data_IF_887152711073
#
_entry.id   IF_887152711073
#
_cell.length_a   1.000
_cell.length_b   1.000
_cell.length_c   1.000
_cell.angle_alpha   90.00
_cell.angle_beta   90.00
_cell.angle_gamma   90.00
#
_symmetry.space_group_name_H-M   'P 1'
#
loop_
_entity.id
_entity.type
_entity.pdbx_description
1 polymer ?
#
# COMPACT_ATOMS: atom_id res chain seq x y z
N UNK A 1 13.98 -9.08 3.16
CA UNK A 1 13.71 -9.35 1.67
C UNK A 1 13.74 -8.44 0.88
N UNK A 2 12.38 -7.94 0.92
CA UNK A 2 12.02 -6.60 -0.13
C UNK A 2 12.79 -5.93 -0.29
N UNK A 3 13.09 -4.76 0.80
CA UNK A 3 14.46 -3.83 0.55
C UNK A 3 15.41 -4.58 -0.04
N UNK A 4 15.97 -5.45 -0.08
CA UNK A 4 17.18 -6.09 -0.53
C UNK A 4 17.20 -6.55 -2.32
N UNK A 5 15.36 -6.58 -2.21
CA UNK A 5 15.20 -6.80 -4.20
C UNK A 5 15.06 -5.46 -4.35
N UNK A 6 14.99 -4.79 -3.69
CA UNK A 6 14.48 -3.19 -4.27
C UNK A 6 16.28 -2.64 -4.48
N UNK A 7 16.74 -2.72 -3.86
CA UNK A 7 18.39 -2.07 -4.22
C UNK A 7 18.68 -2.59 -5.22
N UNK A 8 18.99 -4.68 -5.39
CA UNK A 8 19.06 -4.90 -6.75
C UNK A 8 18.57 -4.22 -7.80
N UNK A 9 17.54 -4.02 -8.11
CA UNK A 9 16.73 -3.76 -8.73
C UNK A 9 17.02 -1.89 -9.46
N UNK A 10 17.20 -1.29 -8.47
CA UNK A 10 17.81 0.19 -8.29
C UNK A 10 19.24 0.22 -9.24
N UNK A 11 20.39 -0.67 -8.40
CA UNK A 11 21.67 -1.03 -8.66
C UNK A 11 21.68 -1.37 -10.14
N UNK A 12 20.99 -2.33 -10.66
CA UNK A 12 20.87 -2.88 -11.52
C UNK A 12 20.48 -2.07 -12.60
N UNK A 13 19.06 -0.87 -12.84
CA UNK A 13 18.77 -0.16 -13.47
C UNK A 13 20.11 1.17 -13.63
N UNK A 14 20.82 1.51 -12.71
CA UNK A 14 21.98 2.55 -12.51
C UNK A 14 23.04 1.99 -13.05
N UNK A 15 23.02 0.74 -12.98
CA UNK A 15 24.67 0.03 -13.56
C UNK A 15 23.99 0.26 -15.58
N UNK A 16 22.95 -0.08 -15.57
CA UNK A 16 22.24 0.09 -17.08
C UNK A 16 22.63 1.64 -17.24
N UNK A 17 22.15 2.49 -16.66
CA UNK A 17 22.10 4.12 -17.53
C UNK A 17 23.52 4.62 -17.12
N UNK A 18 24.70 3.90 -16.00
CA UNK A 18 26.41 4.44 -16.14
C UNK A 18 26.96 3.35 -17.29
N UNK A 19 26.08 2.63 -17.67
CA UNK A 19 27.08 1.71 -19.25
C UNK A 19 26.52 2.95 -20.63
N UNK A 20 25.23 3.24 -20.34
CA UNK A 20 24.93 3.41 -21.63
C UNK A 20 25.69 5.16 -21.71
N UNK A 21 25.57 5.78 -20.34
CA UNK A 21 26.47 7.41 -20.43
C UNK A 21 27.99 6.81 -20.43
N UNK A 22 28.39 5.99 -20.79
CA UNK A 22 29.88 5.52 -20.59
C UNK A 22 30.23 5.22 -22.03
N UNK A 23 29.26 4.72 -22.83
CA UNK A 23 28.84 4.30 -24.07
C UNK A 23 29.01 5.81 -24.72
N UNK A 24 28.15 6.55 -24.55
CA UNK A 24 27.42 7.65 -25.47
C UNK A 24 28.65 8.80 -25.11
N UNK A 25 29.19 9.08 -23.67
CA UNK A 25 30.68 10.07 -24.54
C UNK A 25 31.80 9.23 -24.85
N UNK A 26 32.13 8.27 -24.43
CA UNK A 26 33.47 7.58 -24.91
C UNK A 26 33.06 6.74 -26.54
N UNK A 27 32.14 6.73 -27.44
CA UNK A 27 31.87 6.36 -28.99
C UNK A 27 31.28 7.14 -29.54
N UNK A 28 29.74 8.15 -28.54
CA UNK A 28 28.95 8.83 -29.20
C UNK A 28 29.28 9.84 -29.63
N UNK A 29 30.14 10.67 -29.05
CA UNK A 29 30.78 12.44 -28.84
C UNK A 29 29.91 12.68 -28.13
N UNK A 30 29.51 12.58 -26.92
CA UNK A 30 28.10 13.50 -25.69
C UNK A 30 29.37 13.79 -24.95
N UNK A 31 29.04 14.74 -24.18
CA UNK A 31 29.55 15.74 -23.44
C UNK A 31 28.85 14.77 -21.70
N UNK A 32 29.87 15.07 -21.07
CA UNK A 32 29.21 14.28 -20.10
C UNK A 32 27.91 14.37 -19.34
N UNK A 33 27.46 15.78 -19.19
CA UNK A 33 26.63 16.71 -19.10
C UNK A 33 25.12 16.09 -19.55
N UNK A 34 25.70 15.96 -21.30
CA UNK A 34 24.29 15.64 -21.84
C UNK A 34 24.03 14.01 -21.46
N UNK A 35 25.14 13.45 -21.56
CA UNK A 35 24.88 11.76 -20.65
C UNK A 35 23.90 12.08 -19.76
N UNK A 36 24.59 12.26 -18.44
CA UNK A 36 23.94 12.62 -17.32
C UNK A 36 22.89 13.15 -17.75
N UNK A 37 22.48 14.64 -18.55
CA UNK A 37 21.27 14.31 -18.53
C UNK A 37 19.82 13.62 -19.18
N UNK A 38 20.41 12.66 -20.44
CA UNK A 38 19.59 11.65 -20.67
C UNK A 38 19.12 10.68 -19.39
N UNK A 39 20.57 10.19 -18.68
CA UNK A 39 20.42 9.03 -17.86
C UNK A 39 19.16 9.76 -16.43
N UNK A 40 19.20 10.78 -16.49
CA UNK A 40 18.00 11.33 -15.37
C UNK A 40 17.03 11.54 -16.16
N UNK A 41 16.71 11.88 -17.39
CA UNK A 41 15.32 11.95 -18.22
C UNK A 41 15.46 10.40 -18.76
N UNK A 42 15.65 9.47 -18.59
CA UNK A 42 15.27 8.13 -18.37
C UNK A 42 14.76 7.66 -17.12
N UNK A 43 15.80 8.18 -16.47
CA UNK A 43 14.87 7.47 -14.84
C UNK A 43 13.67 8.33 -14.08
N UNK A 44 13.92 9.17 -14.56
CA UNK A 44 12.35 10.08 -14.37
C UNK A 44 11.00 10.27 -15.27
N UNK A 45 11.24 9.74 -17.06
CA UNK A 45 10.86 9.39 -17.61
C UNK A 45 10.16 7.95 -17.70
N UNK A 46 10.81 7.45 -17.41
CA UNK A 46 10.33 5.54 -16.77
C UNK A 46 9.31 5.72 -15.55
N UNK A 47 9.49 6.49 -14.77
CA UNK A 47 8.49 6.74 -13.43
C UNK A 47 6.94 7.48 -14.04
N UNK A 48 7.73 8.37 -14.65
CA UNK A 48 6.35 9.07 -15.18
C UNK A 48 5.82 8.30 -16.45
N UNK A 49 5.93 7.79 -16.91
CA UNK A 49 5.45 6.55 -18.22
C UNK A 49 4.65 5.41 -17.12
N UNK A 50 5.15 4.95 -15.80
CA UNK A 50 4.51 3.96 -14.90
C UNK A 50 3.53 4.68 -14.50
N UNK A 51 3.03 5.73 -14.29
CA UNK A 51 2.31 6.78 -13.34
C UNK A 51 1.19 7.19 -13.90
N UNK A 52 1.57 7.84 -15.66
CA UNK A 52 0.96 7.79 -16.88
C UNK A 52 -0.56 6.87 -17.15
N UNK A 53 0.51 5.42 -17.07
CA UNK A 53 -0.30 4.52 -17.72
C UNK A 53 -1.29 3.97 -16.47
N UNK A 54 -0.63 3.90 -15.27
CA UNK A 54 -1.90 3.51 -14.20
C UNK A 54 -3.32 4.41 -14.24
N UNK A 55 -3.21 6.34 -14.89
CA UNK A 55 -4.09 6.66 -14.72
C UNK A 55 -4.85 6.92 -16.13
N UNK A 56 -4.42 6.68 -17.08
CA UNK A 56 -5.00 5.65 -18.37
C UNK A 56 -5.84 4.71 -17.82
N UNK A 57 -4.85 3.31 -17.23
CA UNK A 57 -5.81 2.14 -17.07
C UNK A 57 -7.17 2.79 -16.22
N UNK A 58 -6.90 3.93 -15.27
CA UNK A 58 -7.81 4.06 -14.52
C UNK A 58 -8.64 4.68 -14.86
N UNK A 59 -8.47 5.71 -15.65
CA UNK A 59 -9.52 6.73 -16.63
C UNK A 59 -10.48 5.94 -18.04
N UNK A 60 -9.94 4.39 -18.29
CA UNK A 60 -11.07 3.51 -19.16
C UNK A 60 -11.57 2.74 -18.32
N UNK A 61 -11.66 2.58 -16.62
CA UNK A 61 -11.90 1.32 -16.34
C UNK A 61 -12.29 2.19 -14.80
N UNK A 62 -12.73 3.02 -14.72
CA UNK A 62 -13.12 3.52 -13.68
C UNK A 62 -14.91 3.65 -13.44
N UNK A 63 -15.22 3.69 -11.75
CA UNK A 63 -16.40 3.80 -11.89
C UNK A 63 -16.72 5.40 -11.97
N UNK A 64 -17.94 5.86 -12.38
CA UNK A 64 -18.36 6.88 -12.09
C UNK A 64 -18.22 7.70 -11.03
N UNK A 65 -17.58 8.87 -10.81
CA UNK A 65 -16.86 9.90 -9.58
C UNK A 65 -18.51 10.31 -8.95
N UNK A 66 -18.78 10.44 -7.95
CA UNK A 66 -20.00 11.09 -7.39
C UNK A 66 -19.79 12.49 -7.79
N UNK A 67 -20.46 13.46 -7.67
CA UNK A 67 -20.38 15.04 -7.94
C UNK A 67 -20.16 15.72 -6.60
N UNK A 68 -19.58 15.53 -5.87
CA UNK A 68 -19.12 16.18 -4.53
C UNK A 68 -17.80 15.90 -4.65
N UNK A 69 -17.42 14.67 -5.32
CA UNK A 69 -15.99 14.33 -5.41
C UNK A 69 -14.81 14.94 -6.47
N UNK A 70 -15.81 15.16 -7.87
CA UNK A 70 -14.98 15.88 -8.74
C UNK A 70 -14.00 16.81 -8.69
N UNK A 71 -13.42 16.89 -9.07
CA UNK A 71 -12.14 17.41 -8.95
C UNK A 71 -11.78 18.37 -10.58
N UNK A 72 -11.40 19.78 -10.88
CA UNK A 72 -10.86 20.29 -11.49
C UNK A 72 -9.49 20.02 -11.69
N UNK A 73 -9.23 20.22 -13.10
CA UNK A 73 -7.95 20.09 -14.26
C UNK A 73 -6.94 20.14 -13.45
N UNK A 74 -6.66 21.33 -12.63
CA UNK A 74 -5.23 21.84 -11.45
C UNK A 74 -5.33 20.77 -10.54
N UNK A 75 -6.46 20.32 -9.48
CA UNK A 75 -6.41 19.71 -8.65
C UNK A 75 -5.88 18.19 -8.87
N UNK A 76 -6.16 17.75 -10.58
CA UNK A 76 -6.26 16.40 -10.97
C UNK A 76 -4.50 16.14 -10.99
N UNK A 77 -3.97 17.01 -12.00
CA UNK A 77 -2.95 17.61 -12.08
C UNK A 77 -1.72 17.25 -10.99
N UNK A 78 -2.02 17.96 -10.47
CA UNK A 78 -1.38 18.25 -8.64
C UNK A 78 -1.73 16.65 -8.33
N UNK A 79 -2.90 16.10 -8.19
CA UNK A 79 -2.77 15.01 -7.81
C UNK A 79 -1.82 13.90 -8.27
N UNK A 80 -1.84 13.45 -9.82
CA UNK A 80 -0.95 12.83 -10.73
C UNK A 80 1.05 13.38 -10.30
N UNK A 81 0.84 14.32 -10.11
CA UNK A 81 1.84 14.71 -9.86
C UNK A 81 2.27 13.91 -8.13
N UNK A 82 1.26 14.19 -7.27
CA UNK A 82 1.61 13.97 -6.29
C UNK A 82 1.82 12.40 -5.89
N UNK A 83 1.26 11.36 -6.31
CA UNK A 83 1.88 10.01 -6.73
C UNK A 83 2.74 9.63 -7.77
N UNK A 84 3.01 10.51 -8.97
CA UNK A 84 4.68 10.39 -9.18
C UNK A 84 5.79 10.60 -8.18
N UNK A 85 5.59 11.59 -7.14
CA UNK A 85 6.64 11.99 -6.39
C UNK A 85 6.25 10.79 -5.59
N UNK A 86 5.45 10.48 -5.05
CA UNK A 86 5.40 9.38 -3.97
C UNK A 86 5.55 7.70 -4.84
N UNK A 87 5.78 7.66 -5.81
CA UNK A 87 6.08 6.57 -6.13
C UNK A 87 7.96 6.49 -6.11
N UNK A 88 8.52 7.87 -6.68
CA UNK A 88 10.13 8.22 -7.02
C UNK A 88 10.45 7.90 -5.23
N UNK A 89 9.73 8.50 -4.56
CA UNK A 89 10.37 8.66 -3.02
C UNK A 89 9.93 6.91 -2.27
N UNK A 90 8.57 6.97 -2.85
CA UNK A 90 8.77 5.68 -2.10
C UNK A 90 9.79 4.04 -2.56
N UNK A 91 9.67 4.02 -3.86
CA UNK A 91 10.15 3.26 -4.37
C UNK A 91 12.22 3.38 -4.62
N UNK A 92 12.55 4.38 -4.71
CA UNK A 92 13.38 4.91 -5.15
C UNK A 92 14.39 5.14 -3.92
N UNK A 93 13.88 5.83 -2.85
CA UNK A 93 14.60 6.45 -1.16
C UNK A 93 13.66 5.63 -0.38
N UNK A 94 12.31 5.22 0.23
CA UNK A 94 12.35 4.68 1.48
C UNK A 94 12.40 3.52 1.62
N UNK A 95 11.57 2.80 0.66
CA UNK A 95 11.39 1.35 0.76
C UNK A 95 12.64 0.72 0.76
N UNK A 96 13.56 0.97 -0.21
CA UNK A 96 14.90 0.57 -0.41
C UNK A 96 16.33 0.59 0.88
N UNK A 97 15.60 1.70 1.47
CA UNK A 97 16.36 1.69 2.57
C UNK A 97 15.29 2.13 4.13
N UNK A 98 14.55 1.02 3.82
CA UNK A 98 13.18 1.10 5.36
C UNK A 98 13.82 0.85 6.63
N UNK A 99 15.25 0.09 7.07
CA UNK A 99 15.30 -0.01 8.28
C UNK A 99 16.44 1.49 8.63
N UNK A 100 16.85 2.15 7.60
CA UNK A 100 16.98 3.88 7.86
C UNK A 100 16.05 4.54 8.03
N UNK A 101 14.90 4.52 7.42
CA UNK A 101 14.01 5.30 7.17
C UNK A 101 12.55 5.29 8.63
N UNK A 102 12.51 4.32 8.67
CA UNK A 102 11.15 3.14 9.79
C UNK A 102 11.81 2.98 11.07
N UNK A 103 12.95 2.37 11.84
CA UNK A 103 13.37 2.47 12.73
C UNK A 103 12.50 1.26 12.95
N UNK A 104 13.14 0.57 14.14
CA UNK A 104 12.78 -0.50 15.10
C UNK A 104 11.16 -0.47 15.49
N UNK A 105 10.25 -1.09 15.59
CA UNK A 105 8.52 -0.66 16.60
C UNK A 105 9.10 -0.64 18.27
N UNK A 106 8.44 0.20 18.77
CA UNK A 106 8.47 0.60 20.02
C UNK A 106 7.42 0.34 20.60
N UNK A 107 7.68 -0.75 20.93
CA UNK A 107 5.83 -1.61 21.88
C UNK A 107 6.38 -1.30 23.06
N UNK A 108 5.52 -0.40 23.79
CA UNK A 108 5.27 -0.10 25.18
C UNK A 108 3.78 -0.55 25.30
N UNK A 109 3.76 -0.56 27.27
CA UNK A 109 2.84 -1.33 27.83
C UNK A 109 1.07 -0.65 27.10
N UNK A 110 0.19 -1.54 26.80
CA UNK A 110 -0.73 -0.77 26.37
C UNK A 110 -1.34 0.11 27.44
N UNK A 111 -2.31 1.55 27.26
CA UNK A 111 -2.77 2.00 28.22
C UNK A 111 -4.15 2.20 27.97
N UNK A 112 -4.60 1.14 27.78
CA UNK A 112 -6.60 0.74 27.47
C UNK A 112 -6.86 0.57 26.07
N UNK A 113 -5.93 1.16 25.32
CA UNK A 113 -5.92 0.90 23.55
C UNK A 113 -5.35 -0.05 22.98
N UNK A 114 -6.54 -0.66 21.82
CA UNK A 114 -5.25 -1.60 21.35
C UNK A 114 -4.08 -1.21 20.04
N UNK A 115 -3.15 -1.92 20.34
CA UNK A 115 -1.90 -1.46 19.63
C UNK A 115 -2.43 -2.01 18.08
N UNK A 116 -2.00 -1.03 16.93
CA UNK A 116 -1.82 -1.01 15.77
C UNK A 116 -1.02 -1.88 15.04
N UNK A 117 -1.05 -2.76 14.12
CA UNK A 117 -0.53 -3.52 13.35
C UNK A 117 -0.62 -3.40 11.57
N UNK A 118 0.21 -2.63 11.46
CA UNK A 118 0.34 -2.21 9.85
C UNK A 118 0.91 -3.05 8.95
N UNK A 119 0.30 -3.26 7.94
CA UNK A 119 0.34 -4.49 6.78
C UNK A 119 0.23 -3.36 5.54
N UNK A 120 1.46 -3.36 4.59
CA UNK A 120 1.79 -2.84 3.53
C UNK A 120 1.03 -3.68 2.28
N UNK A 121 0.98 -2.99 0.79
CA UNK A 121 0.62 -3.31 -0.08
C UNK A 121 1.19 -4.14 -0.68
N UNK A 122 1.07 -4.87 -2.28
CA UNK A 122 1.60 -5.40 -3.02
C UNK A 122 3.29 -4.41 -3.68
N UNK A 123 4.01 -5.52 -3.58
CA UNK A 123 5.95 -4.80 -3.61
C UNK A 123 5.97 -3.82 -2.90
N UNK A 124 5.54 -4.04 -1.71
CA UNK A 124 5.80 -2.45 -0.75
C UNK A 124 6.60 -3.60 0.34
N UNK A 125 7.32 -2.80 1.13
CA UNK A 125 7.61 -3.09 2.58
C UNK A 125 7.05 -1.96 3.57
N UNK A 126 7.37 -1.76 5.03
CA UNK A 126 6.84 -1.46 6.34
C UNK A 126 7.94 0.02 6.11
N UNK A 127 8.47 0.24 5.05
CA UNK A 127 8.63 1.65 4.85
C UNK A 127 7.86 2.23 4.32
N UNK A 128 6.83 1.61 3.31
CA UNK A 128 5.40 2.53 2.88
C UNK A 128 4.63 3.67 4.52
N UNK A 129 4.70 2.92 5.68
CA UNK A 129 4.22 3.84 6.08
C UNK A 129 5.02 4.81 7.31
N UNK A 130 6.20 5.37 6.52
CA UNK A 130 7.59 6.12 6.92
C UNK A 130 7.02 7.61 7.30
N UNK A 131 5.77 7.96 6.50
CA UNK A 131 4.54 9.27 6.79
C UNK A 131 3.76 9.17 8.22
N UNK A 132 3.15 7.98 7.85
CA UNK A 132 1.66 7.60 8.80
C UNK A 132 2.39 7.36 10.05
N UNK A 133 3.26 6.33 10.21
CA UNK A 133 3.36 6.09 11.53
C UNK A 133 3.81 6.63 12.72
N UNK A 134 4.54 8.01 12.20
CA UNK A 134 5.33 8.83 13.35
C UNK A 134 4.06 9.49 13.55
N UNK A 135 2.92 9.77 12.84
CA UNK A 135 1.81 9.99 13.22
C UNK A 135 1.00 9.65 14.01
N UNK A 136 0.90 8.56 13.81
CA UNK A 136 -0.35 7.85 14.58
C UNK A 136 0.37 7.49 15.91
N UNK A 137 1.91 7.59 16.45
CA UNK A 137 2.67 7.49 17.63
C UNK A 137 2.60 8.73 18.39
N UNK A 138 2.81 10.26 17.46
CA UNK A 138 1.87 11.06 18.00
C UNK A 138 0.78 11.40 18.53
N UNK A 139 -0.33 10.69 18.23
CA UNK A 139 -1.18 11.00 18.43
C UNK A 139 -1.80 9.91 19.62
N UNK A 140 -0.80 9.19 20.21
CA UNK A 140 -0.97 8.27 21.62
C UNK A 140 -0.61 6.64 20.79
N UNK A 141 -0.45 6.46 19.39
CA UNK A 141 -0.80 5.10 19.29
C UNK A 141 0.42 4.17 19.64
N UNK A 142 -0.11 2.84 19.93
CA UNK A 142 1.50 2.02 19.69
C UNK A 142 1.08 1.18 18.37
N UNK A 143 2.67 1.51 17.81
CA UNK A 143 1.82 1.15 16.37
C UNK A 143 3.64 0.48 15.55
N UNK A 144 2.74 -1.22 16.02
CA UNK A 144 3.52 -1.94 15.20
C UNK A 144 3.78 -2.13 13.66
N UNK A 145 4.75 -2.56 12.90
CA UNK A 145 4.26 -2.93 11.19
C UNK A 145 5.20 -4.19 11.03
N UNK A 146 4.84 -5.00 9.83
CA UNK A 146 5.40 -6.40 9.62
C UNK A 146 5.60 -6.04 8.00
N UNK A 147 6.93 -6.78 7.41
CA UNK A 147 6.76 -7.14 6.16
C UNK A 147 6.12 -8.19 5.52
N UNK A 148 5.57 -8.45 4.52
CA UNK A 148 4.71 -9.01 3.74
C UNK A 148 6.00 -9.81 3.19
N UNK A 149 6.89 -10.85 3.10
CA UNK A 149 8.18 -12.02 2.78
C UNK A 149 7.69 -13.12 2.27
N UNK A 150 8.36 -13.92 1.37
CA UNK A 150 8.89 -13.22 0.03
C UNK A 150 7.60 -12.14 -1.15
N UNK A 151 7.96 -11.53 -1.56
CA UNK A 151 7.60 -10.33 -2.40
C UNK A 151 6.41 -11.04 -3.27
N UNK A 152 6.80 -11.69 -3.88
CA UNK A 152 5.74 -12.66 -4.82
C UNK A 152 5.13 -13.74 -4.57
N UNK A 153 4.85 -14.11 -3.29
CA UNK A 153 4.30 -15.23 -2.67
C UNK A 153 2.79 -15.46 -2.41
N UNK A 154 1.93 -16.01 -2.08
CA UNK A 154 0.49 -16.09 -2.04
C UNK A 154 0.00 -14.87 -1.10
N UNK A 155 -1.20 -14.50 -0.50
CA UNK A 155 -1.78 -14.15 0.07
C UNK A 155 -1.82 -15.05 1.24
N UNK A 156 -2.06 -16.00 1.10
CA UNK A 156 -2.24 -17.20 2.48
C UNK A 156 -1.09 -17.12 3.03
N UNK A 157 0.20 -17.68 2.08
CA UNK A 157 1.32 -17.60 2.65
C UNK A 157 1.88 -16.70 3.76
N UNK A 158 1.41 -15.59 4.04
CA UNK A 158 1.52 -14.69 4.87
C UNK A 158 1.50 -14.78 6.39
N UNK A 159 0.18 -15.27 6.01
CA UNK A 159 -0.64 -15.67 7.50
C UNK A 159 -0.17 -16.04 8.77
N UNK A 160 0.84 -16.92 8.67
CA UNK A 160 1.22 -17.62 9.68
C UNK A 160 2.49 -16.88 10.32
N UNK A 161 3.31 -15.63 9.73
CA UNK A 161 3.92 -14.46 10.15
C UNK A 161 3.23 -13.72 10.65
N UNK A 162 2.46 -13.69 10.44
CA UNK A 162 1.16 -11.81 10.73
C UNK A 162 0.77 -12.59 12.45
N UNK A 163 0.71 -13.91 12.32
CA UNK A 163 -0.39 -14.58 13.72
C UNK A 163 0.92 -14.75 14.96
N UNK A 164 2.49 -14.97 14.06
CA UNK A 164 3.67 -14.86 14.71
C UNK A 164 3.66 -13.69 15.63
N UNK A 165 3.59 -12.15 14.40
CA UNK A 165 3.93 -11.04 14.77
C UNK A 165 2.68 -10.55 15.45
N UNK A 166 1.17 -10.88 15.50
CA UNK A 166 0.32 -10.37 16.58
C UNK A 166 0.64 -11.08 17.41
N UNK A 167 0.80 -12.36 18.38
CA UNK A 167 1.69 -12.91 19.18
C UNK A 167 2.83 -11.98 19.76
N UNK A 168 4.03 -11.63 18.89
CA UNK A 168 4.51 -10.48 19.75
C UNK A 168 4.17 -9.13 20.27
N UNK A 169 3.34 -8.70 19.49
CA UNK A 169 2.44 -7.10 19.64
C UNK A 169 2.08 -7.41 21.19
N UNK A 170 1.16 -8.82 21.14
CA UNK A 170 0.32 -8.47 22.20
C UNK A 170 0.84 -8.85 23.60
N UNK A 171 2.00 -9.77 23.54
CA UNK A 171 2.98 -10.32 24.51
C UNK A 171 3.63 -8.96 25.20
N UNK A 172 4.60 -8.23 24.37
CA UNK A 172 5.04 -6.74 24.66
C UNK A 172 4.29 -6.05 24.82
N UNK A 173 2.93 -5.92 24.82
CA UNK A 173 2.16 -4.65 25.24
C UNK A 173 1.27 -4.90 26.59
N UNK A 174 0.99 -5.71 26.32
CA UNK A 174 0.14 -6.94 27.73
C UNK A 174 -1.29 -7.14 26.89
N UNK A 175 -1.65 -5.85 26.00
CA UNK A 175 -2.89 -5.87 25.26
C UNK A 175 -3.55 -7.53 25.07
N UNK A 176 -5.35 -7.62 25.16
CA UNK A 176 -5.36 -8.31 24.70
C UNK A 176 -6.03 -8.98 23.30
N UNK A 177 -5.80 -7.59 22.52
CA UNK A 177 -6.47 -8.18 20.79
C UNK A 177 -5.75 -6.40 20.04
N UNK A 178 -5.60 -6.58 18.68
CA UNK A 178 -4.97 -5.86 17.77
C UNK A 178 -5.87 -4.90 17.27
N UNK A 179 -5.58 -3.94 16.91
CA UNK A 179 -6.03 -3.41 15.44
C UNK A 179 -5.64 -4.09 14.43
N UNK A 180 -6.15 -4.43 13.26
CA UNK A 180 -5.28 -4.39 11.74
C UNK A 180 -5.36 -3.11 10.93
N UNK A 181 -4.43 -2.42 10.26
CA UNK A 181 -4.54 -1.70 9.54
C UNK A 181 -3.57 -1.95 8.20
N UNK A 182 -4.50 -2.30 7.20
CA UNK A 182 -3.88 -2.34 5.78
C UNK A 182 -4.12 -1.59 5.05
N UNK A 183 -2.87 -1.66 3.90
CA UNK A 183 -3.18 -0.82 2.54
C UNK A 183 -2.86 -1.73 1.72
N UNK A 184 -4.15 -1.57 0.80
CA UNK A 184 -4.01 -1.74 -0.96
C UNK A 184 -4.34 -3.68 -0.54
N UNK A 185 -3.08 -4.44 -1.15
CA UNK A 185 -3.35 -5.48 -0.60
C UNK A 185 -3.02 -6.25 0.36
N UNK A 186 -2.95 -5.21 1.45
CA UNK A 186 -2.83 -5.53 3.33
C UNK A 186 -4.23 -5.94 2.87
N UNK A 187 -5.00 -4.94 2.91
CA UNK A 187 -6.54 -5.61 3.33
C UNK A 187 -6.79 -6.56 3.08
N UNK A 188 -6.59 -7.17 1.87
CA UNK A 188 -6.81 -8.33 1.45
C UNK A 188 -6.34 -9.50 2.47
N UNK A 189 -5.34 -9.33 2.74
CA UNK A 189 -4.16 -9.94 3.83
C UNK A 189 -5.19 -10.14 4.73
N UNK A 190 -5.29 -9.14 5.51
CA UNK A 190 -6.20 -8.87 6.77
C UNK A 190 -7.44 -9.94 6.76
N UNK A 191 -8.16 -9.92 5.94
CA UNK A 191 -9.57 -10.95 5.53
C UNK A 191 -8.94 -11.71 5.87
N UNK A 192 -8.06 -12.30 4.78
CA UNK A 192 -7.60 -13.92 4.77
C UNK A 192 -7.16 -14.04 6.08
N UNK A 193 -6.15 -13.46 7.10
CA UNK A 193 -6.24 -13.73 8.31
C UNK A 193 -7.38 -14.20 9.08
N UNK A 194 -8.09 -12.89 9.05
CA UNK A 194 -9.20 -13.32 9.68
C UNK A 194 -10.36 -14.60 9.25
N UNK A 195 -10.56 -14.81 8.14
CA UNK A 195 -10.90 -16.36 7.64
C UNK A 195 -10.53 -17.63 8.58
N UNK A 196 -9.41 -17.59 8.74
CA UNK A 196 -8.43 -18.47 8.92
C UNK A 196 -7.67 -18.53 10.52
N UNK A 197 -8.14 -18.13 10.91
CA UNK A 197 -7.52 -17.34 12.75
C UNK A 197 -8.95 -16.89 13.81
N UNK A 198 -9.88 -16.69 12.64
CA UNK A 198 -11.00 -15.81 13.54
C UNK A 198 -10.82 -14.19 13.91
N UNK A 199 -11.35 -14.01 14.32
CA UNK A 199 -11.70 -12.65 15.12
C UNK A 199 -11.29 -12.30 16.74
N UNK A 200 -10.96 -13.06 17.29
CA UNK A 200 -10.90 -13.08 18.96
C UNK A 200 -9.60 -12.44 19.45
N UNK A 201 -9.13 -12.28 18.50
CA UNK A 201 -7.45 -11.73 19.02
C UNK A 201 -7.59 -9.74 17.94
N UNK A 202 -8.19 -9.45 17.05
CA UNK A 202 -8.73 -8.57 16.62
C UNK A 202 -9.92 -7.39 16.85
N UNK A 203 -8.92 -6.56 17.36
CA UNK A 203 -10.49 -5.22 17.91
C UNK A 203 -11.64 -4.99 16.37
N UNK A 204 -10.62 -4.73 15.70
CA UNK A 204 -11.39 -4.03 14.05
C UNK A 204 -10.44 -4.00 13.01
N UNK A 205 -10.71 -3.81 12.10
CA UNK A 205 -9.85 -3.11 10.45
C UNK A 205 -9.95 -2.24 10.06
N UNK A 206 -8.59 -1.75 9.83
CA UNK A 206 -9.11 -0.36 8.87
C UNK A 206 -8.25 -1.15 7.89
N UNK A 207 -8.73 -0.71 6.56
CA UNK A 207 -8.40 -0.92 5.27
C UNK A 207 -8.35 0.57 4.57
N UNK A 208 -7.03 0.51 3.94
CA UNK A 208 -6.58 2.02 3.05
C UNK A 208 -6.59 1.57 1.34
N UNK A 209 -7.23 1.95 0.43
CA UNK A 209 -7.20 1.64 -1.01
C UNK A 209 -7.26 -0.25 -1.51
N UNK A 210 -7.84 -0.84 -0.55
CA UNK A 210 -7.81 -2.18 -0.55
C UNK A 210 -8.83 -2.76 -1.51
N UNK A 211 -8.30 -3.44 -3.20
CA UNK A 211 -8.91 -4.26 -3.45
C UNK A 211 -9.98 -5.01 -3.17
N UNK A 212 -10.84 -5.12 -2.84
CA UNK A 212 -11.44 -5.78 -1.78
C UNK A 212 -12.60 -7.10 -2.95
N UNK A 213 -12.34 -7.31 -3.66
CA UNK A 213 -13.32 -7.57 -5.30
C UNK A 213 -12.60 -7.95 -6.59
N UNK A 214 -10.84 -7.27 -5.73
CA UNK A 214 -9.92 -7.52 -6.80
C UNK A 214 -9.72 -6.39 -7.63
N UNK A 215 -8.73 -5.99 -8.41
CA UNK A 215 -7.96 -4.81 -8.89
C UNK A 215 -8.02 -5.16 -10.56
N UNK A 216 -8.72 -4.44 -11.58
CA UNK A 216 -8.15 -4.61 -12.92
C UNK A 216 -7.21 -4.43 -13.85
N UNK A 217 -6.26 -3.74 -12.81
CA UNK A 217 -4.63 -3.54 -12.42
C UNK A 217 -3.61 -4.67 -12.59
N UNK A 218 -4.25 -5.96 -11.81
CA UNK A 218 -3.83 -7.11 -11.48
C UNK A 218 -3.46 -8.10 -12.33
N UNK A 219 -4.29 -8.05 -13.26
CA UNK A 219 -3.38 -8.97 -14.58
C UNK A 219 -1.93 -8.74 -15.41
N UNK A 220 -1.71 -7.36 -14.76
CA UNK A 220 -0.16 -7.09 -15.02
C UNK A 220 0.87 -6.78 -14.21
N UNK A 221 0.25 -7.37 -12.73
CA UNK A 221 1.39 -8.06 -11.97
C UNK A 221 1.76 -9.12 -11.66
N UNK A 222 3.11 -9.18 -10.99
CA UNK A 222 3.61 -10.59 -10.99
C UNK A 222 3.59 -11.19 -10.18
N UNK A 223 3.87 -12.62 -9.88
CA UNK A 223 3.61 -13.24 -8.79
C UNK A 223 2.24 -13.61 -8.29
N UNK A 224 1.68 -15.13 -7.18
CA UNK A 224 1.12 -15.57 -7.17
C UNK A 224 -0.10 -14.76 -6.47
N UNK A 225 0.63 -13.87 -5.46
CA UNK A 225 -0.58 -12.45 -5.05
C UNK A 225 -1.08 -11.58 -5.98
N UNK A 226 -0.14 -11.21 -7.14
CA UNK A 226 -0.92 -10.56 -7.83
C UNK A 226 -2.10 -11.42 -8.86
N UNK A 227 -1.59 -12.69 -9.21
CA UNK A 227 -2.74 -13.68 -9.45
C UNK A 227 -4.16 -13.93 -8.76
N UNK A 228 -4.06 -13.87 -7.27
CA UNK A 228 -5.11 -13.71 -6.69
C UNK A 228 -6.17 -12.73 -6.80
N UNK A 229 -4.95 -11.80 -6.44
CA UNK A 229 -6.09 -10.39 -6.93
C UNK A 229 -6.37 -10.08 -8.11
N UNK A 230 -6.81 -10.49 -9.20
CA UNK A 230 -7.23 -10.65 -10.34
C UNK A 230 -9.43 -11.04 -9.87
N UNK A 231 -9.86 -9.94 -10.53
CA UNK A 231 -11.35 -9.96 -10.28
C UNK A 231 -11.86 -11.20 -10.58
N UNK A 232 -12.75 -12.04 -10.00
CA UNK A 232 -13.30 -12.92 -10.58
C UNK A 232 -12.20 -14.46 -10.51
N UNK A 233 -11.02 -14.58 -9.40
CA UNK A 233 -9.92 -15.83 -9.67
C UNK A 233 -10.67 -16.41 -8.42
N UNK A 234 -10.50 -17.54 -8.50
CA UNK A 234 -11.14 -18.70 -7.78
C UNK A 234 -10.52 -18.16 -5.88
N UNK A 235 -9.57 -17.49 -5.92
CA UNK A 235 -9.14 -17.48 -4.75
C UNK A 235 -10.00 -16.03 -4.29
N UNK A 236 -10.24 -15.12 -4.44
CA UNK A 236 -11.20 -14.05 -4.55
C UNK A 236 -12.68 -14.51 -4.31
N UNK A 237 -13.32 -15.27 -5.02
CA UNK A 237 -14.30 -16.00 -5.01
C UNK A 237 -14.28 -16.94 -3.38
N UNK A 238 -13.49 -17.74 -3.19
CA UNK A 238 -13.30 -18.06 -1.93
C UNK A 238 -13.21 -17.57 -0.96
N UNK A 239 -12.50 -16.15 -0.81
CA UNK A 239 -12.20 -15.00 0.14
C UNK A 239 -13.51 -14.14 0.31
N UNK A 240 -14.58 -14.72 -0.60
CA UNK A 240 -16.34 -13.85 -0.33
C UNK A 240 -17.41 -14.34 -0.36
N UNK A 241 -16.63 -16.23 -0.14
CA UNK A 241 -18.02 -17.27 -0.12
C UNK A 241 -18.87 -16.84 1.13
N UNK A 242 -19.98 -17.22 1.27
CA UNK A 242 -20.94 -17.29 2.56
C UNK A 242 -20.13 -18.33 3.48
N UNK A 243 -20.34 -17.90 4.74
CA UNK A 243 -19.52 -18.39 5.52
C UNK A 243 -18.59 -17.90 6.26
N UNK A 244 -17.36 -16.77 5.23
CA UNK A 244 -17.00 -16.02 6.08
C UNK A 244 -17.14 -15.59 7.16
N UNK A 245 -15.72 -15.53 8.17
CA UNK A 245 -16.30 -14.88 9.73
C UNK A 245 -16.50 -13.35 9.45
N UNK A 246 -17.68 -13.06 9.87
CA UNK A 246 -18.15 -11.39 10.11
C UNK A 246 -16.98 -10.56 10.44
N UNK A 247 -17.16 -9.61 9.90
CA UNK A 247 -15.95 -8.53 10.34
C UNK A 247 -15.71 -8.38 11.59
N UNK A 248 -15.02 -8.15 12.97
CA UNK A 248 -15.30 -7.09 13.93
C UNK A 248 -16.02 -6.21 14.07
N UNK A 249 -17.07 -5.35 14.80
CA UNK A 249 -17.31 -4.35 14.86
C UNK A 249 -16.65 -3.00 14.63
N UNK A 250 -17.17 -2.36 14.06
CA UNK A 250 -16.13 -0.95 13.78
C UNK A 250 -15.19 -1.40 12.53
N UNK A 251 -15.20 -2.13 12.13
CA UNK A 251 -14.32 -2.35 10.91
C UNK A 251 -14.88 -1.09 9.66
N UNK A 252 -13.29 -0.92 9.08
CA UNK A 252 -13.75 0.21 8.75
C UNK A 252 -13.25 -0.08 7.15
N UNK A 253 -13.50 0.42 5.91
CA UNK A 253 -12.84 0.58 4.61
C UNK A 253 -12.86 2.15 3.87
N UNK A 254 -11.57 2.73 3.78
CA UNK A 254 -11.02 3.82 3.70
C UNK A 254 -10.72 3.71 2.20
N UNK A 255 -11.20 4.33 1.34
CA UNK A 255 -11.00 3.98 -0.54
C UNK A 255 -10.91 5.88 -1.15
N UNK A 256 -10.11 6.43 -2.16
CA UNK A 256 -9.98 7.00 -2.91
C UNK A 256 -10.95 6.67 -4.14
N UNK A 257 -11.72 7.87 -4.66
CA UNK A 257 -12.55 7.48 -6.45
C UNK A 257 -11.94 7.75 -7.02
N UNK A 258 -10.64 8.32 -6.90
CA UNK A 258 -9.19 8.61 -7.87
C UNK A 258 -7.75 7.66 -7.74
N UNK A 259 -8.51 6.77 -6.81
CA UNK A 259 -7.09 5.34 -6.64
C UNK A 259 -7.37 4.71 -8.19
N UNK A 260 -5.72 5.14 -8.66
CA UNK A 260 -5.29 4.45 -9.75
C UNK A 260 -4.41 3.41 -10.29
N UNK A 261 -4.57 2.82 -8.74
CA UNK A 261 -4.41 1.21 -8.74
C UNK A 261 -5.73 0.08 -8.59
N UNK A 262 -6.29 0.77 -7.84
CA UNK A 262 -7.23 -0.40 -7.69
C UNK A 262 -9.07 0.47 -8.15
N UNK A 263 -9.15 0.20 -9.46
CA UNK A 263 -10.33 0.18 -10.17
C UNK A 263 -10.93 -1.03 -10.68
N UNK A 264 -12.47 -0.96 -11.37
CA UNK A 264 -13.26 0.66 -10.19
C UNK A 264 -13.20 0.38 -9.13
N UNK A 265 -13.08 2.01 -9.02
CA UNK A 265 -12.30 2.32 -7.56
C UNK A 265 -13.22 1.70 -6.07
N UNK A 266 -14.99 2.34 -6.42
CA UNK A 266 -15.98 2.00 -5.24
C UNK A 266 -16.43 0.00 -5.35
N UNK A 267 -16.43 -0.19 -6.38
CA UNK A 267 -16.90 -1.55 -6.91
C UNK A 267 -15.40 -2.64 -6.04
N UNK A 268 -14.37 -2.16 -6.63
CA UNK A 268 -13.55 -2.91 -6.04
C UNK A 268 -13.05 -2.84 -4.60
N UNK A 269 -13.48 -1.31 -3.76
CA UNK A 269 -12.79 -1.10 -2.99
C UNK A 269 -14.18 -1.27 -1.80
N UNK A 270 -15.15 -1.48 -2.14
CA UNK A 270 -16.58 -1.86 -1.21
C UNK A 270 -16.13 -2.93 -0.32
N UNK A 271 -16.08 -3.02 0.93
CA UNK A 271 -16.56 -4.38 1.83
C UNK A 271 -17.87 -4.33 2.72
N UNK A 272 -18.22 -5.11 2.40
CA UNK A 272 -19.21 -5.42 2.86
C UNK A 272 -19.33 -6.23 4.73
N UNK A 273 -20.18 -5.25 5.61
CA UNK A 273 -20.07 -5.62 6.96
C UNK A 273 -19.14 -4.68 7.30
N UNK A 274 -18.50 -3.70 6.44
CA UNK A 274 -17.55 -2.42 7.05
C UNK A 274 -17.90 -1.08 6.98
N UNK A 275 -17.74 0.16 7.54
CA UNK A 275 -18.31 1.22 6.89
C UNK A 275 -17.19 1.52 5.99
N UNK A 276 -17.96 2.05 4.81
CA UNK A 276 -17.16 2.33 3.62
C UNK A 276 -16.93 3.64 4.00
N UNK A 277 -15.90 4.72 3.89
CA UNK A 277 -15.62 5.72 3.95
C UNK A 277 -15.11 6.16 2.52
N UNK A 278 -15.04 6.68 1.56
CA UNK A 278 -15.11 7.71 0.22
C UNK A 278 -14.68 8.96 0.54
N UNK A 279 -12.94 9.45 0.43
CA UNK A 279 -12.29 10.04 -0.47
C UNK A 279 -12.27 10.63 -1.34
N UNK A 280 -11.80 11.83 -2.08
CA UNK A 280 -11.38 12.25 -3.71
C UNK A 280 -10.27 13.34 -2.99
N UNK A 281 -9.82 12.71 -4.77
CA UNK A 281 -8.61 13.38 -5.05
C UNK A 281 -7.27 13.50 -4.93
N UNK A 282 -7.20 11.91 -4.04
CA UNK A 282 -6.05 11.15 -3.57
C UNK A 282 -6.02 9.89 -4.54
N UNK A 283 -4.66 9.71 -5.27
CA UNK A 283 -4.04 8.38 -5.46
C UNK A 283 -3.50 7.67 -4.58
N UNK A 284 -3.53 6.43 -5.25
CA UNK A 284 -2.88 5.19 -4.37
C UNK A 284 -1.86 5.22 -3.77
N UNK A 285 -0.71 6.01 -3.94
CA UNK A 285 0.25 6.19 -3.00
C UNK A 285 0.63 7.14 -2.10
N UNK A 286 0.23 8.00 -2.79
CA UNK A 286 -0.59 9.43 -2.22
C UNK A 286 -1.12 9.12 -1.16
N UNK A 287 -1.59 8.07 -0.93
CA UNK A 287 -2.52 7.80 0.30
C UNK A 287 -1.23 7.87 1.51
N UNK A 288 -0.39 7.17 1.66
CA UNK A 288 0.77 6.96 2.55
C UNK A 288 0.88 8.50 2.92
N UNK A 289 0.90 9.77 2.34
CA UNK A 289 1.51 11.02 2.75
C UNK A 289 0.76 11.81 2.41
N UNK A 290 -1.10 11.49 2.71
CA UNK A 290 -2.03 12.57 2.88
C UNK A 290 -2.86 12.66 4.59
N UNK A 291 -2.84 13.82 4.71
CA UNK A 291 -3.15 14.67 5.99
C UNK A 291 -4.60 13.63 6.20
N UNK A 292 -5.38 14.30 5.14
CA UNK A 292 -7.20 13.57 5.26
C UNK A 292 -7.23 12.31 5.19
N UNK A 293 -6.68 11.35 4.57
CA UNK A 293 -6.39 9.93 4.85
C UNK A 293 -6.02 9.73 6.05
N UNK A 294 -4.73 10.24 7.35
CA UNK A 294 -4.55 10.42 8.30
C UNK A 294 -5.24 10.45 8.98
N UNK A 295 -6.50 12.08 9.18
CA UNK A 295 -7.55 12.01 9.56
C UNK A 295 -8.90 10.91 10.13
N UNK A 296 -9.04 10.43 8.41
CA UNK A 296 -10.14 9.60 8.41
C UNK A 296 -9.62 8.22 8.87
N UNK A 297 -8.33 7.83 9.55
CA UNK A 297 -7.76 6.92 9.88
C UNK A 297 -7.85 7.27 11.40
N UNK A 298 -7.35 7.70 11.39
CA UNK A 298 -7.64 7.97 13.23
C UNK A 298 -9.65 8.12 13.67
N UNK A 299 -10.25 8.96 13.03
CA UNK A 299 -11.62 8.46 12.98
C UNK A 299 -11.95 7.09 13.45
N UNK A 300 -11.63 5.90 11.92
CA UNK A 300 -11.60 5.12 12.06
C UNK A 300 -11.23 4.40 13.14
N UNK A 301 -9.95 4.57 14.37
CA UNK A 301 -9.28 3.80 15.33
C UNK A 301 -9.85 3.76 16.42
N UNK A 302 -10.69 5.18 16.26
CA UNK A 302 -11.47 5.61 17.84
C UNK A 302 -12.65 4.92 17.71
N UNK A 303 -13.25 4.39 16.83
CA UNK A 303 -14.46 3.36 16.83
C UNK A 303 -14.22 2.73 17.88
N UNK A 304 -15.43 1.84 18.62
CA UNK A 304 -15.92 1.18 19.96
C UNK A 304 -15.53 -0.40 19.00
#
# INVERSE_FOLDING_TARGET
MAARQMRWLLSGELLVYLVLSAWLVGRGGWTPLAAGGLVLGCFLGLRLFVTALTFILMRANSDQVPGQFRIGPIRALRMAFEEYAGLIVLFSVIQPFEAFWVGPDHLGKAAGRPPLLLIHGYQCNRGFWFWLRPRLEAAGWIVATHNLEPVWAGIDDYLQDIERRIDEVLAATGAQRVILVGHSMGGLVLRAYLRRYGSARVAHIVTLGSPHQGTRLAPLGLGRNARQMRPGSPWMAALASPGAVPLPPGSVSIFSCHDNYVFPQRTCSTLQGAANVIVGGISHLAMAFSPLVLDKLLEALDKP
#
